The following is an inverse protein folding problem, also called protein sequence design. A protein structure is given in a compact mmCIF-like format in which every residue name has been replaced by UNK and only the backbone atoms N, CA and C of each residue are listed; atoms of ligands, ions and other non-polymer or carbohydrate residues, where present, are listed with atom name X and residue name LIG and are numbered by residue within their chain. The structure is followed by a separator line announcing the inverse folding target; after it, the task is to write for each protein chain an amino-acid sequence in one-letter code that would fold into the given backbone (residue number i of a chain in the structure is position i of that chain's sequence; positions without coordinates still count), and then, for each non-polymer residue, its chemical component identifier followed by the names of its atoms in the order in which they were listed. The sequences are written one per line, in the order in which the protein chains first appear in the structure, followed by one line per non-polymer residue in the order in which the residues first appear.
data_IF_080116050650
#
_entry.id   IF_080116050650
#
_cell.length_a   1.000
_cell.length_b   1.000
_cell.length_c   1.000
_cell.angle_alpha   90.00
_cell.angle_beta   90.00
_cell.angle_gamma   90.00
#
_symmetry.space_group_name_H-M   'P 1'
#
loop_
_entity.id
_entity.type
_entity.pdbx_description
1 polymer ?
#
# COMPACT_ATOMS: atom_id res chain seq x y z
N UNK A 1 -14.33 14.51 -20.31
CA UNK A 1 -13.35 15.14 -18.79
C UNK A 1 -11.87 15.23 -19.65
N UNK A 2 -11.07 15.93 -18.58
CA UNK A 2 -9.21 16.09 -19.25
C UNK A 2 -8.85 15.09 -18.70
N UNK A 3 -7.63 14.65 -19.43
CA UNK A 3 -7.32 13.47 -19.12
C UNK A 3 -6.11 14.05 -17.61
N UNK A 4 -5.59 13.10 -16.51
CA UNK A 4 -4.64 13.84 -15.53
C UNK A 4 -3.36 13.33 -16.44
N UNK A 5 -2.11 14.38 -16.12
CA UNK A 5 -1.37 14.42 -16.39
C UNK A 5 -0.44 13.23 -15.89
N UNK A 6 -0.87 13.16 -14.38
CA UNK A 6 -0.70 12.07 -13.51
C UNK A 6 -0.59 10.68 -13.94
N UNK A 7 -1.46 10.09 -15.18
CA UNK A 7 -1.78 9.23 -15.62
C UNK A 7 -0.91 8.77 -16.83
N UNK A 8 0.34 9.63 -17.56
CA UNK A 8 1.62 9.03 -17.82
C UNK A 8 2.59 9.08 -17.93
N UNK A 9 3.65 7.85 -17.51
CA UNK A 9 4.36 7.65 -17.73
C UNK A 9 5.59 8.65 -18.31
N UNK A 10 6.84 8.77 -17.72
CA UNK A 10 7.34 9.36 -18.54
C UNK A 10 8.01 9.15 -20.31
N UNK A 11 7.87 8.12 -20.43
CA UNK A 11 7.78 7.19 -21.66
C UNK A 11 6.35 8.02 -22.54
N UNK A 12 5.60 7.79 -22.14
CA UNK A 12 4.43 7.76 -22.50
C UNK A 12 4.05 9.25 -22.73
N UNK A 13 4.64 10.59 -21.89
CA UNK A 13 4.60 11.43 -21.93
C UNK A 13 5.48 12.72 -22.90
N UNK A 14 6.71 11.79 -23.16
CA UNK A 14 8.09 11.66 -24.42
C UNK A 14 7.67 11.42 -25.66
N UNK A 15 6.57 10.88 -25.51
CA UNK A 15 5.63 10.42 -26.90
C UNK A 15 5.17 11.38 -27.45
N UNK A 16 3.89 12.34 -26.28
CA UNK A 16 3.02 12.63 -26.44
C UNK A 16 3.40 14.11 -26.51
N UNK A 17 4.60 14.68 -25.69
CA UNK A 17 5.09 16.52 -25.87
C UNK A 17 5.98 16.35 -26.99
N UNK A 18 6.41 17.28 -27.54
CA UNK A 18 7.24 17.94 -28.62
C UNK A 18 7.82 18.58 -28.39
N UNK A 19 9.38 19.52 -28.41
CA UNK A 19 10.12 18.36 -28.32
C UNK A 19 9.94 17.27 -26.57
N UNK A 20 10.33 16.23 -26.73
CA UNK A 20 10.64 15.00 -25.88
C UNK A 20 11.18 15.18 -24.78
N UNK A 21 11.88 16.72 -24.38
CA UNK A 21 12.74 16.79 -23.28
C UNK A 21 11.90 17.66 -22.51
N UNK A 22 11.05 18.17 -22.92
CA UNK A 22 9.66 18.91 -21.94
C UNK A 22 8.56 18.28 -21.49
N UNK A 23 8.92 16.63 -21.86
CA UNK A 23 8.06 15.94 -20.63
C UNK A 23 9.09 15.56 -19.52
N UNK A 24 10.69 15.41 -19.54
CA UNK A 24 11.49 15.76 -18.23
C UNK A 24 11.47 16.72 -17.94
N UNK A 25 11.39 17.90 -18.24
CA UNK A 25 11.16 18.93 -17.66
C UNK A 25 10.09 19.23 -16.92
N UNK A 26 8.64 18.48 -17.55
CA UNK A 26 7.41 18.87 -16.73
C UNK A 26 7.59 17.85 -15.56
N UNK A 27 7.79 16.81 -15.78
CA UNK A 27 7.78 15.51 -14.57
C UNK A 27 8.71 15.91 -13.49
N UNK A 28 9.99 17.16 -13.32
CA UNK A 28 10.40 17.67 -12.53
C UNK A 28 9.23 18.28 -11.76
N UNK A 29 9.00 19.04 -12.68
CA UNK A 29 7.67 20.15 -11.71
C UNK A 29 6.83 19.29 -10.92
N UNK A 30 6.57 18.28 -11.88
CA UNK A 30 5.24 18.11 -10.79
C UNK A 30 5.24 16.69 -9.82
N UNK A 31 6.86 16.26 -9.94
CA UNK A 31 7.31 15.29 -9.30
C UNK A 31 8.42 15.69 -7.68
N UNK A 32 9.16 16.57 -8.61
CA UNK A 32 10.26 17.10 -7.51
C UNK A 32 9.98 18.64 -7.00
N UNK A 33 9.11 19.04 -7.69
CA UNK A 33 8.87 20.46 -7.16
C UNK A 33 7.15 20.65 -6.86
N UNK A 34 6.37 19.42 -6.48
CA UNK A 34 5.21 19.16 -6.02
C UNK A 34 4.51 20.81 -6.80
N UNK A 35 4.71 21.10 -7.90
CA UNK A 35 3.48 22.26 -8.23
C UNK A 35 2.45 21.62 -8.76
N UNK A 36 1.40 22.03 -8.32
CA UNK A 36 -0.12 22.09 -8.05
C UNK A 36 -0.95 22.78 -9.13
N UNK A 37 -0.34 23.86 -10.01
CA UNK A 37 -0.70 24.71 -10.61
C UNK A 37 0.39 24.82 -12.32
N UNK A 38 -0.30 24.66 -13.62
CA UNK A 38 0.75 24.27 -14.46
C UNK A 38 1.00 25.93 -14.80
N UNK A 39 0.08 26.92 -14.44
CA UNK A 39 0.90 28.38 -13.90
C UNK A 39 2.03 29.15 -13.28
N UNK A 40 2.36 28.17 -12.12
CA UNK A 40 3.34 27.86 -11.34
C UNK A 40 4.65 27.65 -12.07
N UNK A 41 4.53 27.33 -13.39
CA UNK A 41 5.59 26.79 -14.45
C UNK A 41 6.01 28.02 -15.28
N UNK A 42 5.03 29.18 -15.23
CA UNK A 42 5.74 29.93 -16.41
C UNK A 42 7.08 30.57 -16.83
N UNK A 43 7.91 30.60 -15.57
CA UNK A 43 9.13 30.98 -15.71
C UNK A 43 10.06 30.15 -16.43
N UNK A 44 9.54 28.55 -16.67
CA UNK A 44 10.42 27.85 -17.40
C UNK A 44 9.52 27.10 -18.54
N UNK A 45 8.25 27.21 -18.82
CA UNK A 45 7.62 27.03 -19.86
C UNK A 45 6.71 28.69 -20.94
N UNK A 46 6.99 28.29 -22.04
CA UNK A 46 6.23 29.40 -22.60
C UNK A 46 4.81 29.48 -22.40
N UNK A 47 4.14 30.73 -22.70
CA UNK A 47 2.26 30.98 -22.32
C UNK A 47 1.85 30.02 -23.04
N UNK A 48 2.22 29.66 -24.23
CA UNK A 48 0.98 28.74 -25.31
C UNK A 48 1.58 27.23 -24.84
N UNK A 49 2.77 26.35 -24.81
CA UNK A 49 2.90 25.43 -23.56
C UNK A 49 1.82 25.36 -22.04
N UNK A 50 1.95 26.14 -21.46
CA UNK A 50 1.16 26.24 -20.38
C UNK A 50 -0.48 26.50 -20.77
N UNK A 51 -0.83 27.07 -21.54
CA UNK A 51 -2.31 27.33 -22.35
C UNK A 51 -2.46 26.02 -23.04
N UNK A 52 -1.72 25.06 -23.45
CA UNK A 52 -1.71 23.80 -23.95
C UNK A 52 -2.10 22.69 -22.82
N UNK A 53 -1.37 22.81 -21.99
CA UNK A 53 -1.22 21.70 -20.80
C UNK A 53 -2.13 21.74 -19.97
N UNK A 54 -2.81 23.09 -19.72
CA UNK A 54 -4.38 23.51 -19.45
C UNK A 54 -5.48 23.35 -19.84
N UNK A 55 -5.58 22.76 -21.57
CA UNK A 55 -6.09 22.90 -22.20
C UNK A 55 -6.62 21.10 -22.16
N UNK A 56 -5.42 20.65 -22.51
CA UNK A 56 -5.39 19.15 -22.21
C UNK A 56 -5.28 18.31 -21.13
N UNK A 57 -5.26 18.87 -19.79
CA UNK A 57 -4.86 17.91 -18.77
C UNK A 57 -5.23 18.66 -17.75
N UNK A 58 -5.72 18.07 -16.89
CA UNK A 58 -5.86 18.13 -15.18
C UNK A 58 -4.90 17.46 -14.51
N UNK A 59 -4.56 18.24 -12.85
CA UNK A 59 -3.32 17.90 -12.24
C UNK A 59 -4.03 17.29 -10.96
N UNK A 60 -5.13 17.66 -10.92
CA UNK A 60 -6.11 17.11 -9.42
C UNK A 60 -7.26 16.36 -10.22
N UNK A 61 -7.27 14.98 -9.53
CA UNK A 61 -7.68 13.92 -9.88
C UNK A 61 -8.54 13.80 -8.09
N UNK A 62 -8.32 13.94 -7.62
CA UNK A 62 -8.17 13.73 -5.63
C UNK A 62 -8.44 14.77 -5.51
N UNK A 63 -8.90 15.45 -3.82
CA UNK A 63 -8.72 16.29 -3.02
C UNK A 63 -9.00 15.84 -1.57
N UNK A 64 -7.95 15.99 -0.58
CA UNK A 64 -8.73 15.26 1.01
C UNK A 64 -9.73 16.06 1.34
N UNK A 65 -10.64 15.43 1.93
CA UNK A 65 -11.94 15.74 2.72
C UNK A 65 -11.76 16.18 4.05
N UNK A 66 -11.26 15.23 4.48
CA UNK A 66 -10.75 14.57 6.09
C UNK A 66 -9.81 14.12 6.81
N UNK A 67 -8.73 14.73 7.99
CA UNK A 67 -7.73 13.64 8.74
C UNK A 67 -7.84 13.81 9.66
N UNK A 68 -7.68 12.73 10.28
CA UNK A 68 -8.07 11.71 11.64
C UNK A 68 -6.27 11.73 12.12
N UNK A 69 -5.76 12.31 13.09
CA UNK A 69 -4.30 12.15 13.55
C UNK A 69 -4.18 11.37 14.94
N UNK A 70 -3.66 10.21 14.75
CA UNK A 70 -3.31 9.63 15.87
C UNK A 70 -2.32 10.36 17.03
N UNK A 71 -2.21 9.20 18.45
CA UNK A 71 -1.41 9.71 19.67
C UNK A 71 -0.03 9.49 18.98
N UNK A 72 0.44 8.11 17.71
CA UNK A 72 1.53 8.11 17.75
C UNK A 72 2.34 8.65 16.30
N UNK A 73 1.35 10.08 16.16
CA UNK A 73 1.80 10.48 14.72
C UNK A 73 1.02 10.21 13.47
N UNK A 74 0.82 9.03 13.18
CA UNK A 74 -0.12 8.17 12.25
C UNK A 74 -1.10 9.53 11.98
N UNK A 75 -1.51 9.27 10.67
CA UNK A 75 -2.73 10.08 9.69
C UNK A 75 -3.52 9.15 8.72
N UNK A 76 -4.92 9.31 9.39
CA UNK A 76 -5.90 8.34 8.40
C UNK A 76 -6.33 9.70 7.23
N UNK A 77 -6.43 9.95 5.91
CA UNK A 77 -6.48 10.63 4.98
C UNK A 77 -7.93 9.93 4.50
N UNK A 78 -9.07 10.84 4.36
CA UNK A 78 -10.10 10.30 3.20
C UNK A 78 -10.39 11.25 2.43
N UNK A 79 -10.21 10.96 1.15
CA UNK A 79 -9.53 11.15 -0.16
C UNK A 79 -11.33 11.32 -0.79
N UNK A 80 -11.44 12.37 -1.71
CA UNK A 80 -12.95 12.24 -2.94
C UNK A 80 -11.85 12.14 -3.87
N UNK A 81 -12.64 10.93 -4.79
CA UNK A 81 -11.89 11.58 -6.13
C UNK A 81 -12.86 12.67 -6.67
N UNK A 82 -12.26 13.09 -7.69
CA UNK A 82 -12.93 14.50 -8.35
C UNK A 82 -13.61 14.24 -9.94
N UNK A 83 -13.49 12.92 -10.05
CA UNK A 83 -14.07 11.94 -11.19
C UNK A 83 -15.47 12.02 -11.03
N UNK A 84 -16.08 11.19 -9.86
CA UNK A 84 -17.45 10.46 -9.40
C UNK A 84 -17.72 10.99 -8.14
N UNK A 85 -16.86 11.45 -7.23
CA UNK A 85 -17.55 11.98 -5.95
C UNK A 85 -17.56 11.04 -5.15
N UNK A 86 -16.96 9.59 -5.49
CA UNK A 86 -16.46 8.56 -4.53
C UNK A 86 -15.30 8.68 -3.73
N UNK A 87 -15.39 8.56 -1.93
CA UNK A 87 -14.57 8.55 -1.35
C UNK A 87 -13.38 7.76 -1.11
N UNK A 88 -12.38 7.26 -0.80
CA UNK A 88 -11.45 6.29 -0.20
C UNK A 88 -10.32 6.87 1.15
N UNK A 89 -10.04 5.81 1.55
CA UNK A 89 -9.22 5.87 2.58
C UNK A 89 -7.45 5.63 2.36
N UNK A 90 -6.87 6.28 2.72
CA UNK A 90 -5.19 6.34 2.79
C UNK A 90 -4.92 6.55 4.08
N UNK A 91 -3.77 6.13 4.45
CA UNK A 91 -2.92 6.00 5.97
C UNK A 91 -1.35 6.41 5.89
N UNK A 92 -0.86 7.46 6.56
CA UNK A 92 0.69 7.98 6.80
C UNK A 92 0.67 7.12 7.86
N UNK A 93 1.64 6.82 7.68
CA UNK A 93 2.53 6.00 9.06
C UNK A 93 3.69 6.44 9.69
N UNK A 94 4.03 7.02 11.02
CA UNK A 94 5.00 7.22 11.67
C UNK A 94 5.75 5.90 11.99
N UNK A 95 6.51 5.63 11.58
CA UNK A 95 7.42 4.16 11.72
C UNK A 95 8.16 3.99 12.56
N UNK A 96 8.78 5.33 12.44
CA UNK A 96 10.40 5.67 13.21
C UNK A 96 10.29 7.26 13.97
N UNK A 97 10.45 7.26 14.82
CA UNK A 97 10.70 8.80 15.33
C UNK A 97 12.84 8.96 15.16
N UNK A 98 13.34 10.38 15.11
CA UNK A 98 14.07 10.76 14.83
C UNK A 98 15.09 10.19 15.72
N UNK A 99 15.91 9.45 15.95
CA UNK A 99 17.01 9.39 17.26
C UNK A 99 18.40 10.09 16.87
N UNK A 100 18.70 11.06 18.20
CA UNK A 100 19.46 12.30 18.41
C UNK A 100 20.74 11.50 19.38
N UNK A 101 21.69 11.56 19.24
CA UNK A 101 22.72 11.53 20.11
C UNK A 101 22.50 12.59 21.23
N UNK A 102 22.42 12.25 22.27
CA UNK A 102 22.17 13.49 23.64
C UNK A 102 23.49 14.31 23.86
N UNK A 103 25.04 13.76 23.75
CA UNK A 103 25.78 14.43 23.91
C UNK A 103 26.62 15.07 22.77
N UNK A 104 26.07 14.70 21.64
CA UNK A 104 26.34 15.49 20.52
C UNK A 104 25.54 16.15 19.18
N UNK A 105 24.28 15.93 19.61
CA UNK A 105 23.15 16.43 19.20
C UNK A 105 23.41 15.51 17.18
N UNK A 106 23.79 14.89 16.82
CA UNK A 106 23.97 14.09 15.89
C UNK A 106 23.16 13.38 15.48
N UNK A 107 22.32 12.93 14.46
CA UNK A 107 21.20 12.36 14.35
C UNK A 107 21.24 10.80 13.87
N UNK A 108 21.69 9.87 14.58
CA UNK A 108 21.61 8.67 14.41
C UNK A 108 20.51 7.66 13.42
N UNK A 109 19.53 7.95 14.01
CA UNK A 109 18.55 7.24 12.97
C UNK A 109 17.45 8.76 12.35
N UNK A 110 17.17 8.82 11.00
CA UNK A 110 16.36 9.62 10.90
C UNK A 110 14.97 9.33 10.75
N UNK A 111 13.86 9.67 10.78
CA UNK A 111 12.36 9.18 11.11
C UNK A 111 12.20 8.39 9.77
N UNK A 112 11.16 7.29 9.94
CA UNK A 112 10.74 6.39 8.82
C UNK A 112 9.10 6.81 8.73
N UNK A 113 8.84 7.09 7.54
CA UNK A 113 7.55 7.17 7.13
C UNK A 113 7.32 6.26 6.27
N UNK A 114 5.94 5.50 6.34
CA UNK A 114 5.23 4.65 5.37
C UNK A 114 3.80 5.10 5.11
N UNK A 115 3.65 5.07 3.47
CA UNK A 115 2.36 5.84 2.89
C UNK A 115 1.79 4.13 2.64
N UNK A 116 0.74 4.08 3.29
CA UNK A 116 -0.72 3.31 2.98
C UNK A 116 -1.46 3.56 1.95
N UNK A 117 -1.22 3.22 0.39
CA UNK A 117 -2.26 3.21 -0.49
C UNK A 117 -3.16 2.66 -0.79
N UNK A 118 -4.32 2.89 -0.94
CA UNK A 118 -5.60 2.03 -1.85
C UNK A 118 -5.41 2.30 -3.31
N UNK A 119 -5.88 1.24 -3.98
CA UNK A 119 -5.54 0.96 -5.40
C UNK A 119 -7.14 0.64 -6.05
N UNK A 120 -8.65 0.69 -5.02
CA UNK A 120 -9.63 0.49 -5.22
C UNK A 120 -10.19 1.44 -4.49
N UNK A 121 -11.73 1.71 -5.08
CA UNK A 121 -12.73 2.32 -3.92
C UNK A 121 -13.26 0.99 -4.08
N UNK A 122 -13.53 0.71 -2.45
CA UNK A 122 -13.93 -0.89 -1.78
C UNK A 122 -13.30 -1.85 -1.98
N UNK A 123 -13.59 -3.07 -2.38
CA UNK A 123 -13.18 -4.34 -2.21
C UNK A 123 -13.33 -5.82 -2.76
N UNK A 124 -13.42 -6.28 -3.90
CA UNK A 124 -14.23 -7.00 -4.08
C UNK A 124 -14.12 -8.35 -3.78
N UNK A 125 -12.46 -8.88 -2.74
CA UNK A 125 -12.25 -10.06 -2.27
C UNK A 125 -12.99 -10.37 -1.23
N UNK A 126 -13.70 -9.98 -0.45
CA UNK A 126 -14.86 -9.57 0.23
C UNK A 126 -14.16 -10.58 2.15
N UNK A 127 -12.60 -10.55 2.28
CA UNK A 127 -12.18 -10.68 3.29
C UNK A 127 -12.96 -10.73 4.70
N UNK A 128 -13.57 -12.08 5.66
CA UNK A 128 -14.28 -11.51 6.61
C UNK A 128 -13.73 -10.56 7.81
N UNK A 129 -12.64 -10.45 7.68
CA UNK A 129 -11.90 -9.80 8.76
C UNK A 129 -11.65 -8.29 8.70
N UNK A 130 -12.10 -8.03 7.10
CA UNK A 130 -11.49 -6.47 6.92
C UNK A 130 -12.70 -5.72 6.72
N UNK A 131 -12.90 -4.97 7.28
CA UNK A 131 -14.04 -3.53 6.97
C UNK A 131 -13.89 -2.91 5.83
N UNK A 132 -13.32 -3.01 5.09
CA UNK A 132 -13.10 -2.64 3.66
C UNK A 132 -14.78 -3.22 2.61
N UNK A 133 -14.31 -4.71 3.26
CA UNK A 133 -15.89 -5.39 2.39
C UNK A 133 -16.97 -4.88 2.54
N UNK A 134 -17.43 -4.08 3.35
CA UNK A 134 -18.75 -3.78 4.26
C UNK A 134 -19.21 -2.91 2.82
N UNK A 135 -18.05 -1.78 2.35
CA UNK A 135 -18.72 -1.30 1.59
C UNK A 135 -18.80 -1.46 -0.03
N UNK A 136 -18.84 -2.91 -0.47
CA UNK A 136 -18.23 -3.53 -1.52
C UNK A 136 -17.35 -2.80 -2.15
N UNK A 137 -17.50 -3.28 -3.64
CA UNK A 137 -16.27 -3.11 -4.46
C UNK A 137 -16.89 -1.32 -5.90
N UNK A 138 -16.39 -0.30 -5.76
CA UNK A 138 -17.27 0.08 -6.73
C UNK A 138 -16.63 0.12 -7.93
N UNK A 139 -15.15 0.51 -8.03
CA UNK A 139 -13.88 0.62 -9.01
C UNK A 139 -12.76 0.67 -8.53
N UNK A 140 -11.92 0.13 -9.49
CA UNK A 140 -10.46 0.41 -9.36
C UNK A 140 -9.87 1.91 -9.68
N UNK A 141 -9.11 2.25 -8.61
CA UNK A 141 -8.36 3.70 -9.00
C UNK A 141 -7.43 3.41 -9.98
N UNK A 142 -7.42 5.07 -10.91
CA UNK A 142 -6.72 4.89 -11.74
C UNK A 142 -4.81 5.60 -11.38
N UNK A 143 -4.34 5.42 -12.07
CA UNK A 143 -2.71 5.69 -11.38
C UNK A 143 -2.36 6.98 -10.68
N UNK A 144 -2.91 7.95 -11.74
CA UNK A 144 -2.76 9.63 -10.94
C UNK A 144 -3.80 9.74 -9.69
N UNK A 145 -4.61 8.58 -9.34
CA UNK A 145 -5.47 8.74 -7.86
C UNK A 145 -4.54 8.14 -7.04
N UNK A 146 -4.06 7.00 -7.72
CA UNK A 146 -2.98 6.43 -6.36
C UNK A 146 -1.86 7.19 -6.37
N UNK A 147 -0.52 7.31 -7.03
CA UNK A 147 0.21 8.47 -6.99
C UNK A 147 -0.16 10.34 -6.38
N UNK A 148 -1.15 10.87 -6.47
CA UNK A 148 -1.95 11.68 -5.58
C UNK A 148 -2.18 11.33 -4.27
N UNK A 149 -2.16 9.76 -3.61
CA UNK A 149 -2.56 9.92 -2.30
C UNK A 149 -0.63 10.44 -1.60
N UNK A 150 -0.44 9.30 -2.33
CA UNK A 150 1.43 9.97 -1.79
C UNK A 150 1.44 11.64 -1.69
N UNK A 151 1.32 12.30 -3.22
CA UNK A 151 1.74 13.13 -3.07
C UNK A 151 1.33 14.15 -1.95
N UNK A 152 0.10 14.21 -1.96
CA UNK A 152 -0.77 15.08 -1.06
C UNK A 152 -0.85 14.86 0.11
N UNK A 153 -0.32 13.44 0.77
CA UNK A 153 0.10 13.19 2.45
C UNK A 153 1.77 13.59 2.40
N UNK A 154 2.40 13.76 1.19
CA UNK A 154 3.86 14.56 1.25
C UNK A 154 3.61 15.50 1.46
N UNK A 155 2.54 16.77 0.92
CA UNK A 155 2.53 18.12 0.87
C UNK A 155 1.99 18.10 2.49
N UNK A 156 0.71 17.68 2.73
CA UNK A 156 0.24 17.61 4.48
C UNK A 156 1.23 17.80 5.46
N UNK A 157 2.09 16.58 5.44
CA UNK A 157 3.14 16.70 6.42
C UNK A 157 4.41 17.27 6.01
N UNK A 158 4.50 18.51 5.35
CA UNK A 158 5.35 19.41 4.67
C UNK A 158 7.05 18.32 4.86
N UNK A 159 6.87 17.16 4.49
CA UNK A 159 7.93 16.11 4.04
C UNK A 159 8.85 17.02 2.79
N UNK A 160 10.59 17.20 3.57
CA UNK A 160 11.40 17.41 2.30
C UNK A 160 11.06 16.42 0.58
N UNK A 161 11.59 17.20 -0.03
CA UNK A 161 11.22 16.49 -1.48
C UNK A 161 11.96 15.11 -1.40
N UNK A 162 13.09 15.41 -0.95
CA UNK A 162 14.43 14.64 -0.41
C UNK A 162 13.63 13.43 0.88
N UNK A 163 13.18 13.08 1.46
CA UNK A 163 12.32 12.24 2.02
C UNK A 163 11.43 11.08 2.07
N UNK A 164 12.45 9.62 1.70
CA UNK A 164 12.25 8.98 1.28
C UNK A 164 11.22 8.47 1.81
N UNK A 165 10.42 7.59 1.07
CA UNK A 165 8.70 7.60 1.65
C UNK A 165 8.85 5.64 1.48
N UNK A 166 8.39 5.00 1.99
CA UNK A 166 7.67 3.55 1.89
C UNK A 166 6.43 3.77 1.40
N UNK A 167 6.39 2.63 0.26
CA UNK A 167 5.21 2.65 -0.16
C UNK A 167 4.42 1.51 -0.43
N UNK A 168 3.43 1.06 0.60
CA UNK A 168 2.80 -0.35 0.45
C UNK A 168 1.15 -0.28 -0.10
N UNK A 169 1.21 -1.31 -0.64
CA UNK A 169 -0.45 -1.60 -1.59
C UNK A 169 -0.99 -1.95 -0.33
N UNK A 170 -1.77 -1.48 0.77
CA UNK A 170 -2.30 -2.55 1.86
C UNK A 170 -3.34 -1.94 2.41
N UNK A 171 -3.65 -0.74 1.51
CA UNK A 171 -5.32 0.21 1.74
C UNK A 171 -6.22 -0.97 1.49
N UNK A 172 -7.39 0.11 0.28
CA UNK A 172 -8.51 -0.30 0.30
C UNK A 172 -8.36 -1.27 -1.16
N UNK A 173 -8.57 -2.42 -1.12
CA UNK A 173 -8.46 -2.81 -2.63
C UNK A 173 -7.48 -4.55 -2.75
N UNK A 174 -7.56 -4.95 -3.85
CA UNK A 174 -6.98 -5.87 -3.90
C UNK A 174 -5.74 -5.32 -5.24
N UNK A 175 -4.58 -5.26 -5.26
CA UNK A 175 -3.58 -4.35 -6.08
C UNK A 175 -3.53 -5.76 -7.61
N UNK A 176 -3.46 -7.27 -7.20
CA UNK A 176 -3.76 -7.83 -8.77
C UNK A 176 -5.08 -7.69 -9.07
N UNK A 177 -5.70 -7.74 -8.55
CA UNK A 177 -7.19 -6.74 -9.59
C UNK A 177 -7.04 -5.47 -10.33
N UNK A 178 -6.46 -4.68 -9.96
CA UNK A 178 -5.94 -3.44 -10.78
C UNK A 178 -4.69 -3.59 -11.45
N UNK A 179 -4.19 -4.44 -11.98
CA UNK A 179 -2.58 -4.57 -12.11
C UNK A 179 -2.38 -3.65 -12.92
N UNK A 180 -2.42 -3.51 -13.95
CA UNK A 180 -2.26 -2.24 -15.24
C UNK A 180 -2.37 -0.78 -14.47
N UNK A 181 -3.28 -0.09 -13.79
CA UNK A 181 -2.83 0.84 -12.88
C UNK A 181 -1.52 1.05 -11.61
N UNK A 182 -1.98 -0.10 -11.01
CA UNK A 182 -1.16 -0.42 -9.63
C UNK A 182 0.71 -0.48 -10.51
N UNK A 183 0.82 -1.36 -11.83
CA UNK A 183 2.23 -0.92 -12.49
C UNK A 183 2.99 0.12 -12.62
N UNK A 184 1.78 0.81 -13.60
CA UNK A 184 2.00 2.40 -13.91
C UNK A 184 2.09 3.30 -12.77
N UNK A 185 1.42 2.93 -11.86
CA UNK A 185 1.51 3.63 -10.45
C UNK A 185 3.59 3.30 -9.60
N UNK A 186 3.63 2.18 -9.81
CA UNK A 186 4.78 1.70 -9.46
C UNK A 186 6.01 2.33 -10.09
N UNK A 187 6.05 2.02 -11.65
CA UNK A 187 6.59 2.99 -12.67
C UNK A 187 6.53 4.88 -12.04
N UNK A 188 5.44 5.20 -12.17
CA UNK A 188 5.43 6.51 -11.66
C UNK A 188 6.64 6.77 -10.16
N UNK A 189 6.04 6.27 -9.86
CA UNK A 189 6.74 6.37 -7.75
C UNK A 189 8.01 6.56 -8.21
N UNK A 190 8.79 5.20 -8.87
CA UNK A 190 10.03 5.34 -9.08
C UNK A 190 10.38 6.41 -9.78
N UNK A 191 10.06 6.42 -11.38
CA UNK A 191 11.23 7.69 -11.87
C UNK A 191 10.81 9.22 -11.64
N UNK A 192 9.61 9.49 -11.30
CA UNK A 192 8.69 10.45 -11.27
C UNK A 192 9.34 11.19 -10.03
N UNK A 193 8.91 10.40 -8.29
CA UNK A 193 8.96 10.32 -7.45
C UNK A 193 10.35 10.04 -6.55
N UNK A 194 10.73 9.40 -7.51
CA UNK A 194 12.47 9.02 -6.94
C UNK A 194 12.44 7.65 -5.86
N UNK A 195 11.23 7.13 -5.44
CA UNK A 195 11.19 6.02 -4.34
C UNK A 195 11.95 4.56 -5.20
N UNK A 196 12.66 4.09 -4.36
CA UNK A 196 13.41 3.01 -4.98
C UNK A 196 12.46 1.73 -5.18
N UNK A 197 12.34 1.22 -5.71
CA UNK A 197 11.43 -0.33 -6.08
C UNK A 197 11.72 -1.06 -5.11
N UNK A 198 12.32 -1.19 -4.24
CA UNK A 198 12.94 -1.64 -2.80
C UNK A 198 11.98 -1.09 -1.61
N UNK A 199 11.37 0.09 -1.99
CA UNK A 199 10.69 0.62 -0.49
C UNK A 199 9.28 0.47 -1.15
N UNK A 200 8.70 0.00 -2.44
CA UNK A 200 7.69 -0.12 -2.88
C UNK A 200 7.62 -1.84 -2.20
N UNK A 201 5.75 -2.00 -1.84
CA UNK A 201 5.46 -3.29 -1.29
C UNK A 201 3.80 -3.70 -2.06
N UNK A 202 3.66 -4.51 -2.93
CA UNK A 202 2.40 -5.35 -3.39
C UNK A 202 2.36 -6.25 -1.89
N UNK A 203 1.08 -6.42 -1.79
CA UNK A 203 0.42 -6.98 -0.48
C UNK A 203 -0.80 -7.31 -1.37
N UNK A 204 -1.04 -9.04 -1.48
CA UNK A 204 -1.80 -9.46 -2.47
C UNK A 204 -2.99 -10.66 -1.16
N UNK A 205 -4.01 -10.42 -1.41
CA UNK A 205 -5.02 -11.91 -0.89
C UNK A 205 -4.03 -13.05 -1.98
N UNK A 206 -4.02 -13.02 -2.91
CA UNK A 206 -3.40 -14.46 -3.71
C UNK A 206 -4.04 -14.60 -4.60
N UNK A 207 -4.01 -13.31 -5.42
CA UNK A 207 -4.78 -14.08 -7.09
C UNK A 207 -3.31 -14.37 -8.24
N UNK A 208 -3.82 -15.71 -7.53
CA UNK A 208 -2.70 -16.88 -8.05
C UNK A 208 -2.10 -16.60 -9.48
N UNK A 209 -3.29 -16.75 -10.68
CA UNK A 209 -3.13 -16.27 -11.67
C UNK A 209 -2.34 -15.10 -12.48
N UNK A 210 -2.42 -14.18 -11.20
CA UNK A 210 -1.80 -12.84 -11.95
C UNK A 210 -0.14 -12.08 -11.34
N UNK A 211 0.07 -13.41 -10.36
CA UNK A 211 1.13 -13.14 -9.42
C UNK A 211 2.44 -13.60 -10.87
N UNK A 212 2.19 -14.64 -11.26
CA UNK A 212 3.74 -14.51 -12.86
C UNK A 212 3.28 -13.52 -13.43
N UNK A 213 2.07 -12.88 -14.29
CA UNK A 213 2.07 -11.42 -14.80
C UNK A 213 2.83 -10.35 -14.01
N UNK A 214 2.42 -10.34 -12.56
CA UNK A 214 2.76 -8.93 -12.02
C UNK A 214 4.76 -9.54 -12.18
N UNK A 215 5.18 -10.58 -11.63
CA UNK A 215 6.63 -11.38 -11.66
C UNK A 215 7.25 -10.79 -12.98
N UNK A 216 6.46 -10.67 -14.62
CA UNK A 216 6.84 -10.59 -15.57
C UNK A 216 7.15 -9.00 -15.61
N UNK A 217 6.51 -8.06 -14.93
CA UNK A 217 6.97 -6.56 -15.38
C UNK A 217 8.30 -6.80 -14.69
N UNK A 218 9.32 -7.41 -13.71
CA UNK A 218 10.20 -6.84 -13.24
C UNK A 218 10.52 -5.73 -12.70
N UNK A 219 9.64 -5.20 -11.83
CA UNK A 219 9.49 -4.05 -11.55
C UNK A 219 10.63 -3.72 -9.88
N UNK A 220 11.18 -4.54 -9.55
CA UNK A 220 12.08 -4.86 -8.25
C UNK A 220 11.03 -4.22 -7.02
N UNK A 221 9.83 -4.66 -6.97
CA UNK A 221 9.58 -4.68 -5.66
C UNK A 221 9.09 -5.61 -4.68
N UNK A 222 8.98 -5.15 -3.21
CA UNK A 222 8.70 -6.60 -2.67
C UNK A 222 7.68 -6.89 -2.62
N UNK A 223 6.83 -8.56 -2.80
CA UNK A 223 5.94 -9.27 -2.45
C UNK A 223 5.39 -9.45 -1.27
N UNK A 224 4.16 -9.28 -0.84
CA UNK A 224 3.49 -9.54 0.61
C UNK A 224 2.42 -10.57 0.25
N UNK A 225 2.32 -11.68 0.84
CA UNK A 225 1.01 -12.41 0.55
C UNK A 225 0.25 -12.40 1.76
N UNK A 226 -0.90 -12.38 1.59
CA UNK A 226 -2.10 -12.48 2.82
C UNK A 226 -2.24 -13.49 3.00
N UNK A 227 -2.11 -14.55 3.46
CA UNK A 227 -1.70 -16.12 4.06
C UNK A 227 -2.80 -16.58 5.41
N UNK A 228 -2.92 -15.53 6.14
CA UNK A 228 -3.65 -16.05 7.19
C UNK A 228 -4.58 -17.53 7.92
N UNK A 229 -4.16 -18.39 7.03
CA UNK A 229 -4.42 -19.76 7.34
C UNK A 229 -3.48 -20.71 7.24
N UNK A 230 -3.52 -22.23 7.62
CA UNK A 230 -3.07 -22.53 7.46
C UNK A 230 -3.60 -24.01 6.66
N UNK A 231 -4.54 -24.18 6.57
CA UNK A 231 -5.22 -24.83 5.84
C UNK A 231 -6.14 -23.83 4.55
N UNK A 232 -7.30 -24.80 4.06
CA UNK A 232 -7.87 -24.33 2.92
C UNK A 232 -9.26 -24.23 3.27
N UNK A 233 -9.78 -24.85 4.72
CA UNK A 233 -11.07 -24.21 5.04
C UNK A 233 -10.89 -23.15 5.90
N UNK A 234 -10.28 -23.12 6.93
CA UNK A 234 -9.84 -22.31 7.64
C UNK A 234 -9.48 -20.90 6.63
N UNK A 235 -8.74 -20.67 5.52
CA UNK A 235 -8.44 -19.69 4.30
C UNK A 235 -9.73 -19.13 3.76
N UNK A 236 -10.73 -20.21 3.89
CA UNK A 236 -11.69 -20.00 3.02
C UNK A 236 -12.98 -19.18 3.65
N UNK A 237 -13.54 -19.43 5.33
CA UNK A 237 -14.13 -18.95 5.82
C UNK A 237 -13.70 -17.18 6.47
N UNK A 238 -12.30 -17.48 6.21
CA UNK A 238 -11.37 -15.43 5.94
C UNK A 238 -11.64 -14.85 5.09
N UNK A 239 -11.21 -15.84 3.82
CA UNK A 239 -10.91 -15.19 2.43
C UNK A 239 -11.70 -16.23 1.56
N UNK A 240 -12.76 -15.86 0.94
CA UNK A 240 -13.69 -16.42 0.17
C UNK A 240 -12.77 -16.34 -1.14
N UNK A 241 -11.85 -15.83 -1.77
CA UNK A 241 -10.78 -15.81 -2.81
C UNK A 241 -10.67 -17.49 -2.88
N UNK A 242 -10.20 -17.86 -1.42
CA UNK A 242 -9.22 -18.92 -1.68
C UNK A 242 -10.23 -20.04 -2.53
N UNK A 243 -11.69 -20.07 -2.12
CA UNK A 243 -12.35 -21.04 -3.01
C UNK A 243 -11.80 -21.14 -4.59
N UNK A 244 -11.63 -19.91 -4.57
CA UNK A 244 -10.85 -19.94 -6.56
C UNK A 244 -9.11 -20.35 -6.30
N UNK A 245 -8.66 -19.80 -5.57
CA UNK A 245 -7.34 -20.22 -5.58
C UNK A 245 -6.51 -20.43 -3.96
N UNK A 246 -7.03 -21.63 -4.24
CA UNK A 246 -6.36 -22.84 -2.82
C UNK A 246 -4.92 -22.02 -2.74
N UNK A 247 -4.79 -22.61 -1.13
CA UNK A 247 -3.18 -22.28 -0.37
C UNK A 247 -1.85 -22.78 -1.65
N UNK A 248 -2.37 -23.61 -2.07
CA UNK A 248 -1.39 -24.89 -2.98
C UNK A 248 -1.15 -23.91 -3.89
N UNK A 249 -2.41 -23.43 -4.72
CA UNK A 249 -2.25 -22.62 -5.80
C UNK A 249 -1.04 -21.24 -5.75
N UNK A 250 -1.97 -20.46 -4.59
CA UNK A 250 -0.68 -19.77 -4.45
C UNK A 250 0.87 -20.15 -4.16
N UNK A 251 0.74 -20.83 -3.31
CA UNK A 251 2.51 -21.15 -2.98
C UNK A 251 2.76 -21.63 -4.65
N UNK A 252 2.28 -22.22 -5.16
CA UNK A 252 3.19 -23.09 -6.17
C UNK A 252 3.58 -21.74 -7.34
N UNK A 253 2.89 -20.14 -7.38
CA UNK A 253 3.21 -19.11 -7.83
C UNK A 253 4.52 -18.34 -7.61
N UNK A 254 3.99 -18.37 -6.17
CA UNK A 254 5.56 -17.84 -4.93
C UNK A 254 6.21 -18.14 -5.32
N UNK A 255 6.52 -19.82 -5.30
CA UNK A 255 7.95 -20.21 -5.44
C UNK A 255 8.79 -20.18 -6.63
N UNK A 256 8.24 -19.83 -7.86
CA UNK A 256 8.43 -19.38 -9.17
C UNK A 256 8.50 -17.40 -8.89
N UNK A 257 8.60 -16.58 -7.53
CA UNK A 257 8.15 -15.19 -7.99
C UNK A 257 10.24 -15.33 -7.76
N UNK A 258 10.67 -14.17 -8.53
CA UNK A 258 12.03 -13.90 -8.89
C UNK A 258 12.70 -13.65 -7.90
N UNK A 259 13.68 -13.56 -7.12
CA UNK A 259 14.02 -13.41 -5.78
C UNK A 259 15.51 -13.09 -5.99
N UNK A 260 16.01 -11.75 -5.78
CA UNK A 260 17.70 -11.40 -5.49
C UNK A 260 17.95 -12.19 -4.40
N UNK A 261 19.53 -12.15 -4.21
CA UNK A 261 19.77 -12.96 -3.45
C UNK A 261 19.65 -12.92 -2.01
N UNK A 262 19.71 -11.89 -1.63
CA UNK A 262 19.23 -11.80 -0.01
C UNK A 262 17.26 -11.20 0.09
N UNK A 263 16.45 -11.22 -0.79
CA UNK A 263 15.47 -11.18 -0.34
C UNK A 263 14.12 -12.22 -0.08
N UNK A 264 13.15 -11.36 0.39
CA UNK A 264 12.48 -13.03 0.84
C UNK A 264 10.68 -12.70 0.39
N UNK A 265 10.33 -13.41 0.30
CA UNK A 265 8.76 -13.47 0.15
C UNK A 265 8.29 -13.07 1.34
N UNK A 266 7.25 -11.87 1.29
CA UNK A 266 7.21 -11.78 2.95
C UNK A 266 5.15 -12.51 2.73
N UNK A 267 5.08 -13.07 3.72
CA UNK A 267 3.79 -14.00 4.32
C UNK A 267 3.37 -13.11 5.60
N UNK A 268 2.36 -12.28 5.37
CA UNK A 268 1.26 -11.28 6.33
C UNK A 268 0.51 -12.80 6.95
N UNK A 269 0.45 -13.10 8.29
CA UNK A 269 -0.37 -13.99 8.76
C UNK A 269 -0.88 -13.36 10.23
N UNK A 270 -2.42 -13.00 9.84
CA UNK A 270 -3.46 -12.32 10.66
C UNK A 270 -3.35 -13.28 11.84
N UNK A 271 -3.00 -12.78 12.69
CA UNK A 271 -3.70 -14.06 14.00
C UNK A 271 -5.04 -13.62 14.87
N UNK A 272 -5.90 -14.77 14.50
CA UNK A 272 -7.14 -14.28 15.66
C UNK A 272 -7.09 -15.35 16.50
N UNK A 273 -7.46 -14.84 17.64
CA UNK A 273 -7.78 -16.03 18.68
C UNK A 273 -8.76 -16.61 18.44
N UNK A 274 -8.29 -18.11 19.25
CA UNK A 274 -9.00 -19.31 18.92
C UNK A 274 -9.19 -19.98 17.55
N UNK A 275 -8.52 -19.21 16.25
CA UNK A 275 -9.35 -19.86 14.94
C UNK A 275 -7.48 -19.97 14.38
N UNK A 276 -6.46 -19.66 14.68
CA UNK A 276 -5.34 -19.81 13.88
C UNK A 276 -3.86 -19.39 14.87
N UNK A 277 -4.30 -19.29 15.72
CA UNK A 277 -2.78 -18.42 16.67
C UNK A 277 -2.32 -19.01 17.49
N UNK A 278 -2.72 -21.24 17.36
CA UNK A 278 -2.07 -21.82 17.99
C UNK A 278 -0.70 -22.56 17.65
N UNK A 279 -0.24 -22.75 18.33
CA UNK A 279 1.27 -23.88 18.03
C UNK A 279 1.18 -24.93 17.32
N UNK A 280 -0.10 -25.28 17.27
CA UNK A 280 -0.24 -26.40 15.99
C UNK A 280 -0.37 -25.33 14.57
N UNK A 281 -0.82 -24.45 14.57
CA UNK A 281 -1.14 -23.82 13.62
C UNK A 281 0.35 -22.60 13.25
N UNK A 282 1.13 -23.05 13.84
CA UNK A 282 2.54 -22.28 13.53
C UNK A 282 3.43 -23.71 13.20
N UNK A 283 3.47 -24.59 13.71
CA UNK A 283 4.01 -25.63 12.91
C UNK A 283 3.52 -26.04 11.54
N UNK A 284 2.29 -26.26 11.20
CA UNK A 284 1.81 -26.28 10.18
C UNK A 284 2.07 -25.34 9.00
N UNK A 285 2.68 -23.91 9.54
CA UNK A 285 2.92 -22.88 9.08
C UNK A 285 4.18 -23.04 8.43
N UNK A 286 4.72 -23.15 9.51
CA UNK A 286 6.83 -24.10 9.19
C UNK A 286 6.68 -24.97 7.76
N UNK A 287 6.01 -25.68 8.25
CA UNK A 287 5.85 -26.80 7.07
C UNK A 287 5.47 -26.23 5.98
N UNK A 288 4.57 -25.76 5.57
CA UNK A 288 3.89 -24.94 4.38
C UNK A 288 4.59 -23.91 3.68
N UNK A 289 5.44 -22.91 4.30
CA UNK A 289 6.25 -22.12 4.00
C UNK A 289 7.51 -22.99 3.16
N UNK A 290 8.06 -24.42 4.01
CA UNK A 290 8.99 -25.43 3.32
C UNK A 290 9.65 -24.69 2.11
N UNK A 291 10.91 -24.72 1.86
CA UNK A 291 11.58 -25.12 0.56
C UNK A 291 11.60 -23.13 -0.15
N UNK A 292 10.43 -22.75 0.26
CA UNK A 292 9.97 -20.84 0.41
C UNK A 292 10.81 -19.97 0.54
N UNK A 293 11.92 -19.48 0.24
CA UNK A 293 12.93 -17.78 0.53
C UNK A 293 11.84 -17.14 1.15
N UNK A 294 11.29 -17.00 2.58
CA UNK A 294 10.33 -16.57 2.69
C UNK A 294 10.96 -15.90 4.40
N UNK A 295 9.56 -14.69 4.84
CA UNK A 295 9.90 -14.55 6.27
C UNK A 295 8.21 -14.33 6.79
N UNK A 296 8.14 -14.59 7.40
CA UNK A 296 6.76 -13.89 7.98
C UNK A 296 6.19 -12.92 8.93
N UNK A 297 5.10 -12.07 8.94
CA UNK A 297 4.92 -10.86 9.70
C UNK A 297 3.39 -11.15 10.30
N UNK A 298 3.74 -11.35 11.57
CA UNK A 298 2.36 -11.58 12.04
C UNK A 298 1.66 -10.20 12.58
N UNK A 299 0.42 -10.34 12.16
CA UNK A 299 -0.73 -8.81 12.74
C UNK A 299 -1.82 -9.82 13.32
N UNK A 300 -1.56 -8.64 14.89
CA UNK A 300 -2.61 -9.10 15.67
C UNK A 300 -4.08 -8.87 15.29
N UNK A 301 -5.14 -9.11 15.17
CA UNK A 301 -6.16 -8.66 14.70
C UNK A 301 -7.03 -7.45 15.61
N UNK A 302 -7.06 -6.49 14.25
CA UNK A 302 -7.43 -5.08 15.10
C UNK A 302 -8.77 -5.48 14.91
N UNK A 303 -9.58 -4.89 16.28
CA UNK A 303 -10.89 -5.23 15.96
C UNK A 303 -11.71 -4.12 15.54
N UNK A 304 -12.96 -4.30 14.91
CA UNK A 304 -13.75 -3.12 14.20
C UNK A 304 -15.26 -3.29 14.69
N UNK A 305 -16.01 -2.61 14.02
CA UNK A 305 -17.42 -2.55 14.50
C UNK A 305 -18.41 -3.68 13.40
N UNK A 306 -18.86 -4.91 14.12
CA UNK A 306 -19.35 -5.78 13.74
C UNK A 306 -18.53 -6.39 13.33
N UNK A 307 -17.37 -6.58 13.36
CA UNK A 307 -16.69 -8.46 13.52
C UNK A 307 -17.03 -8.92 14.64
N UNK A 308 -16.74 -10.45 14.12
CA UNK A 308 -17.03 -11.40 14.95
C UNK A 308 -15.65 -11.87 15.75
N UNK A 309 -14.65 -11.41 15.14
CA UNK A 309 -13.27 -11.81 15.82
C UNK A 309 -13.02 -11.19 17.19
N UNK A 310 -11.70 -12.24 17.69
CA UNK A 310 -11.08 -11.06 19.01
C UNK A 310 -9.32 -11.34 18.90
N UNK A 311 -8.93 -10.38 19.20
CA UNK A 311 -8.03 -10.48 19.58
C UNK A 311 -7.09 -11.00 20.56
N UNK A 312 -6.34 -11.87 20.00
CA UNK A 312 -5.23 -12.52 20.17
C UNK A 312 -4.18 -11.92 21.54
N UNK A 313 -4.04 -12.60 22.64
CA UNK A 313 -3.06 -11.98 23.53
C UNK A 313 -1.92 -11.55 23.30
N UNK A 314 -0.85 -10.86 23.57
CA UNK A 314 0.54 -10.59 22.85
C UNK A 314 1.47 -11.94 22.71
N UNK A 315 1.40 -12.12 24.24
CA UNK A 315 2.24 -13.56 24.68
C UNK A 315 1.72 -14.89 23.74
N UNK A 316 0.33 -15.08 22.99
CA UNK A 316 0.60 -16.20 22.35
C UNK A 316 0.81 -15.85 20.91
N UNK A 317 1.16 -14.57 20.31
CA UNK A 317 1.80 -14.23 19.19
C UNK A 317 3.17 -13.95 19.29
N UNK A 318 3.63 -13.93 20.68
CA UNK A 318 5.26 -14.52 20.80
C UNK A 318 5.78 -16.02 20.48
N UNK A 319 4.87 -16.62 21.49
CA UNK A 319 5.06 -18.11 21.52
C UNK A 319 5.08 -18.53 20.04
N UNK A 320 4.12 -18.30 18.63
CA UNK A 320 4.05 -18.26 17.79
C UNK A 320 5.54 -17.87 17.00
N UNK A 321 5.75 -16.54 17.44
CA UNK A 321 6.53 -16.05 16.69
C UNK A 321 7.93 -16.85 17.07
N UNK A 322 8.31 -17.05 18.04
CA UNK A 322 9.81 -17.46 19.00
C UNK A 322 9.51 -19.05 18.32
N UNK A 323 8.69 -19.69 18.69
CA UNK A 323 8.73 -20.94 17.52
C UNK A 323 9.11 -20.93 16.07
N UNK A 324 8.49 -20.33 15.38
CA UNK A 324 9.10 -20.27 14.26
C UNK A 324 10.24 -19.67 13.61
N UNK A 325 10.79 -18.79 14.88
CA UNK A 325 12.13 -18.53 14.92
C UNK A 325 13.36 -18.97 15.00
N UNK A 326 12.97 -20.00 16.36
CA UNK A 326 13.26 -21.36 16.70
C UNK A 326 13.55 -22.08 15.40
N UNK A 327 13.11 -22.45 14.65
CA UNK A 327 13.18 -23.03 13.25
C UNK A 327 14.15 -22.75 12.09
N UNK A 328 14.64 -21.45 12.75
CA UNK A 328 14.64 -20.96 11.33
C UNK A 328 14.14 -20.27 10.44
N UNK A 329 12.68 -19.89 10.49
CA UNK A 329 11.95 -19.11 9.69
C UNK A 329 11.71 -17.73 10.04
N UNK A 330 12.00 -16.35 9.90
CA UNK A 330 12.23 -15.63 10.21
C UNK A 330 11.03 -14.98 10.31
N UNK A 331 10.40 -14.87 11.76
CA UNK A 331 9.42 -14.33 11.97
C UNK A 331 8.97 -12.99 12.30
N UNK A 332 8.37 -12.15 12.53
CA UNK A 332 8.15 -10.77 13.39
C UNK A 332 6.58 -9.96 13.39
N UNK A 333 6.75 -10.19 14.54
CA UNK A 333 5.39 -9.31 15.41
C UNK A 333 5.41 -7.86 14.75
N UNK A 334 4.08 -7.56 13.97
CA UNK A 334 3.98 -6.29 13.46
C UNK A 334 3.38 -5.37 14.49
N UNK A 335 3.75 -4.41 15.40
CA UNK A 335 2.95 -3.32 15.97
C UNK A 335 1.78 -2.75 15.41
N UNK A 336 0.75 -3.04 15.38
CA UNK A 336 -0.58 -2.19 14.88
C UNK A 336 -0.60 -0.39 15.02
N UNK A 337 -0.15 0.24 14.01
CA UNK A 337 -0.16 1.83 14.60
C UNK A 337 -1.63 1.92 14.18
N UNK A 338 -1.64 3.73 14.99
CA UNK A 338 -2.98 4.31 14.42
C UNK A 338 -4.36 3.26 14.61
N UNK A 339 -4.40 2.97 16.14
CA UNK A 339 -5.53 2.07 16.21
C UNK A 339 -6.39 3.05 17.12
N UNK A 340 -5.87 4.21 17.61
CA UNK A 340 -7.26 5.30 17.87
C UNK A 340 -7.80 5.86 17.30
N UNK A 341 -7.46 6.04 15.98
CA UNK A 341 -8.53 6.15 14.63
C UNK A 341 -8.47 5.36 13.81
N UNK A 342 -8.82 4.12 14.13
CA UNK A 342 -9.21 3.08 13.32
C UNK A 342 -8.65 3.16 11.81
N UNK A 343 -7.19 3.44 11.60
CA UNK A 343 -6.78 2.91 11.01
C UNK A 343 -5.51 1.86 10.40
N UNK A 344 -5.64 1.17 11.53
CA UNK A 344 -4.91 -0.14 11.34
C UNK A 344 -5.27 -0.98 9.97
N UNK A 345 -4.03 -1.91 9.88
CA UNK A 345 -4.52 -2.67 9.04
C UNK A 345 -6.05 -3.46 8.96
N UNK A 346 -6.59 -3.49 7.73
CA UNK A 346 -8.37 -4.08 7.81
C UNK A 346 -8.84 -3.36 8.43
N UNK A 347 -8.85 -1.88 8.81
CA UNK A 347 -9.93 -0.96 9.50
C UNK A 347 -10.34 0.19 8.57
N UNK A 348 -10.06 -0.14 7.58
CA UNK A 348 -10.26 1.12 6.67
C UNK A 348 -11.67 0.96 5.80
N UNK A 349 -12.09 1.86 6.50
CA UNK A 349 -13.27 1.87 5.42
C UNK A 349 -14.41 3.38 5.44
N UNK A 350 -14.59 3.92 4.12
CA UNK A 350 -15.28 4.73 3.76
C UNK A 350 -16.45 4.96 5.33
N UNK A 351 -16.47 5.75 6.60
CA UNK A 351 -18.20 6.01 6.92
C UNK A 351 -18.21 7.48 6.72
N UNK A 352 -19.48 7.50 6.08
CA UNK A 352 -20.12 8.44 5.44
C UNK A 352 -19.97 9.27 6.68
N UNK A 353 -19.45 10.08 7.18
CA UNK A 353 -19.97 11.50 8.17
C UNK A 353 -20.94 11.73 7.81
N UNK A 354 -21.77 11.10 9.11
CA UNK A 354 -22.91 11.46 9.19
C UNK A 354 -22.59 12.70 9.68
N UNK A 355 -23.58 14.15 9.12
CA UNK A 355 -23.66 15.07 9.76
C UNK A 355 -23.44 15.14 11.38
N UNK A 356 -22.41 15.37 11.73
CA UNK A 356 -22.59 15.96 12.99
C UNK A 356 -22.23 17.93 12.79
N UNK A 357 -23.40 17.97 12.82
CA UNK A 357 -23.68 19.89 13.09
C UNK A 357 -23.36 20.00 14.25
#
# INVERSE_FOLDING_TARGET
MKASIYDFTLKELSQLLKPSFRAKQLYLWLYAKYKTSFKDMQNNFSKDFIAYLEQEFTLRTIEITHVRKSVDGSKKYLFKSLRDNHTFEAVFLKMKDKKIDEETNAVLEGEKYTVCVSCQIGCQVGCAFCFTQKGGFVRNLKASEIIQQALLIKEDNNLPIEKALNIVFMGMGEPLNNLDEVCKAIEIFNTGMQISPKRITISTSGVADKIPILAGKNLGVQLAISLHAVDDKTRSSLMPLNKKYNIECVLNEVRKWPLEQRKRVMFEYLLIKDLNDSLDCAKKLLKLLNGIKSKVNLILFNPHEGSKFERPSLESARMFADFLNSKGLLCTIRESKALDIEAACGQLREKKLSQQI
#
